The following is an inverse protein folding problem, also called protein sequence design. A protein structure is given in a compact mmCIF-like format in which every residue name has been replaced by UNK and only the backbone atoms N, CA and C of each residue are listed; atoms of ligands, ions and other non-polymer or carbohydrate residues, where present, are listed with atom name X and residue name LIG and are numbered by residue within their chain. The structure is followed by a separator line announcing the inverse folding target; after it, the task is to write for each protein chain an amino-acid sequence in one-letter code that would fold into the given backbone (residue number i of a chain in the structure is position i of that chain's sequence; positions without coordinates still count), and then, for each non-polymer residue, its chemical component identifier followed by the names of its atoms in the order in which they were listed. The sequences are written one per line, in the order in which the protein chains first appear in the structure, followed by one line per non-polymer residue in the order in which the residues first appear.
data_IF_774272216547
#
_entry.id   IF_774272216547
#
_cell.length_a   1.000
_cell.length_b   1.000
_cell.length_c   1.000
_cell.angle_alpha   90.00
_cell.angle_beta   90.00
_cell.angle_gamma   90.00
#
_symmetry.space_group_name_H-M   'P 1'
#
loop_
_entity.id
_entity.type
_entity.pdbx_description
1 polymer ?
#
# COMPACT_ATOMS: atom_id res chain seq x y z
N UNK A 1 -9.22 24.08 -13.63
CA UNK A 1 -8.92 22.27 -13.38
C UNK A 1 -9.38 21.28 -12.83
N UNK A 2 -9.41 20.35 -12.73
CA UNK A 2 -10.21 19.20 -12.00
C UNK A 2 -9.43 18.61 -11.38
N UNK A 3 -9.99 18.80 -9.91
CA UNK A 3 -8.92 17.83 -8.67
C UNK A 3 -10.11 16.96 -8.21
N UNK A 4 -9.16 15.76 -7.98
CA UNK A 4 -9.81 14.40 -7.53
C UNK A 4 -9.54 14.24 -6.04
N UNK A 5 -10.05 13.94 -5.40
CA UNK A 5 -9.49 13.89 -3.75
C UNK A 5 -9.52 12.61 -3.67
N UNK A 6 -8.68 11.48 -3.51
CA UNK A 6 -8.44 10.30 -2.97
C UNK A 6 -8.40 10.09 -1.84
N UNK A 7 -9.54 9.24 -1.17
CA UNK A 7 -9.17 8.76 0.35
C UNK A 7 -9.04 7.02 0.73
N UNK A 8 -8.09 7.19 1.32
CA UNK A 8 -7.82 5.46 2.25
C UNK A 8 -7.78 5.47 3.77
N UNK A 9 -8.84 5.16 4.30
CA UNK A 9 -8.70 5.15 5.89
C UNK A 9 -7.86 3.63 6.31
N UNK A 10 -7.29 3.99 7.73
CA UNK A 10 -7.30 2.61 8.06
C UNK A 10 -7.82 2.00 9.04
N UNK A 11 -8.04 0.50 8.84
CA UNK A 11 -8.83 -0.19 9.34
C UNK A 11 -8.68 -1.33 10.17
N UNK A 12 -9.26 -1.89 11.38
CA UNK A 12 -8.75 -3.42 11.85
C UNK A 12 -8.60 -4.73 10.50
N UNK A 13 -7.73 -5.45 11.20
CA UNK A 13 -7.20 -6.56 10.20
C UNK A 13 -8.41 -7.76 10.65
N UNK A 14 -7.82 -8.74 10.40
CA UNK A 14 -8.11 -9.71 10.66
C UNK A 14 -7.78 -10.10 12.45
N UNK A 15 -6.61 -9.62 13.15
CA UNK A 15 -6.11 -9.85 13.97
C UNK A 15 -6.89 -9.07 14.99
N UNK A 16 -7.67 -7.82 14.53
CA UNK A 16 -7.81 -6.55 15.47
C UNK A 16 -6.96 -5.73 15.39
N UNK A 17 -5.98 -5.62 15.10
CA UNK A 17 -4.93 -4.63 15.03
C UNK A 17 -5.49 -3.81 14.25
N UNK A 18 -4.76 -2.26 13.74
CA UNK A 18 -4.96 -1.26 12.55
C UNK A 18 -4.37 -1.74 11.97
N UNK A 19 -4.67 -1.89 10.56
CA UNK A 19 -3.65 -1.78 9.70
C UNK A 19 -2.54 -0.98 8.87
N UNK A 20 -1.73 -1.35 8.85
CA UNK A 20 -0.25 -0.53 8.84
C UNK A 20 -0.05 0.21 7.05
N UNK A 21 0.03 1.31 7.22
CA UNK A 21 0.81 2.07 6.15
C UNK A 21 1.74 2.12 5.93
N UNK A 22 2.39 1.39 4.73
CA UNK A 22 4.11 1.23 4.94
C UNK A 22 3.82 1.25 3.31
N UNK A 23 5.35 0.79 2.46
CA UNK A 23 5.80 1.17 1.10
C UNK A 23 7.10 -1.02 1.38
N UNK A 24 7.01 -1.73 2.34
CA UNK A 24 7.03 -2.61 2.75
C UNK A 24 6.21 -3.58 1.86
N UNK A 25 5.43 -3.91 0.54
CA UNK A 25 4.71 -4.02 -0.20
C UNK A 25 5.23 -5.06 -1.24
N UNK A 26 6.31 -4.51 -1.88
CA UNK A 26 6.89 -5.28 -3.14
C UNK A 26 6.87 -6.95 -3.33
N UNK A 27 6.57 -7.51 -2.13
CA UNK A 27 6.09 -9.43 -1.96
C UNK A 27 4.66 -9.09 -1.96
N UNK A 28 4.09 -8.23 -1.96
CA UNK A 28 2.38 -8.27 -1.32
C UNK A 28 1.28 -7.51 -2.76
N UNK A 29 2.37 -6.75 -3.45
CA UNK A 29 1.38 -6.15 -4.49
C UNK A 29 1.83 -6.66 -5.57
N UNK A 30 1.20 -6.08 -7.10
CA UNK A 30 1.58 -6.96 -8.38
C UNK A 30 2.32 -5.67 -9.23
N UNK A 31 2.38 -4.13 -8.73
CA UNK A 31 3.16 -3.21 -8.79
C UNK A 31 4.80 -3.03 -8.93
N UNK A 32 4.87 -2.90 -10.32
CA UNK A 32 6.37 -3.23 -10.68
C UNK A 32 7.62 -2.20 -10.06
N UNK A 33 6.75 -0.57 -9.76
CA UNK A 33 7.75 0.08 -9.08
C UNK A 33 7.07 0.86 -8.13
N UNK A 34 7.93 0.72 -7.13
CA UNK A 34 7.21 1.72 -5.45
C UNK A 34 7.88 3.34 -5.59
N UNK A 35 8.82 3.72 -6.34
CA UNK A 35 10.08 4.27 -6.26
C UNK A 35 9.17 6.07 -6.03
N UNK A 36 8.00 6.31 -6.27
CA UNK A 36 7.19 7.45 -5.83
C UNK A 36 6.79 7.33 -4.82
N UNK A 37 6.94 6.30 -3.74
CA UNK A 37 5.98 5.98 -2.32
C UNK A 37 7.31 6.28 -1.16
N UNK A 38 6.89 7.45 -0.21
CA UNK A 38 7.87 7.39 1.04
C UNK A 38 7.78 6.20 1.76
N UNK A 39 8.36 5.74 2.83
CA UNK A 39 8.46 4.92 4.17
C UNK A 39 7.14 4.61 4.25
N UNK A 40 6.05 5.50 4.58
CA UNK A 40 4.78 5.38 5.30
C UNK A 40 4.08 5.09 3.98
N UNK A 41 4.24 5.13 2.62
CA UNK A 41 3.43 4.48 1.71
C UNK A 41 2.51 5.51 0.81
N UNK A 42 3.06 6.56 0.79
CA UNK A 42 2.13 7.62 0.54
C UNK A 42 2.99 8.54 -0.15
N UNK A 43 2.47 8.65 -2.07
CA UNK A 43 3.35 9.21 -2.67
C UNK A 43 3.49 10.43 -2.73
N UNK A 44 4.59 10.77 -3.60
CA UNK A 44 5.44 11.90 -3.07
C UNK A 44 4.97 13.12 -4.26
N UNK A 45 4.63 14.51 -3.89
CA UNK A 45 3.87 15.61 -4.87
C UNK A 45 4.79 15.85 -6.16
N UNK A 46 3.99 16.36 -6.78
CA UNK A 46 4.92 15.86 -8.87
C UNK A 46 4.96 14.72 -9.07
N UNK A 47 4.23 13.45 -8.72
CA UNK A 47 4.11 12.35 -9.17
C UNK A 47 3.31 12.13 -9.92
N UNK A 48 3.67 11.57 -11.31
CA UNK A 48 2.27 11.59 -12.39
C UNK A 48 2.05 9.89 -12.09
N UNK A 49 0.70 10.06 -12.51
CA UNK A 49 0.37 8.90 -12.10
C UNK A 49 -0.88 8.42 -13.13
N UNK A 50 -1.11 7.00 -13.46
CA UNK A 50 -1.50 6.33 -14.31
C UNK A 50 -2.76 5.42 -13.72
N UNK A 51 -3.60 5.00 -14.45
CA UNK A 51 -4.76 3.95 -13.78
C UNK A 51 -4.13 2.97 -13.75
N UNK A 52 -4.36 1.81 -12.32
CA UNK A 52 -3.89 0.83 -11.93
C UNK A 52 -2.61 1.16 -11.36
N UNK A 53 -2.26 2.37 -11.11
CA UNK A 53 -0.73 2.67 -10.39
C UNK A 53 -0.88 2.41 -9.06
N UNK A 54 -0.34 1.58 -7.97
CA UNK A 54 -0.70 1.81 -6.50
C UNK A 54 -0.22 3.56 -6.22
N UNK A 55 -1.11 4.09 -5.46
CA UNK A 55 -1.33 5.48 -4.77
C UNK A 55 -1.01 5.32 -3.83
N UNK A 56 -1.53 4.76 -2.77
CA UNK A 56 -1.37 4.45 -1.64
C UNK A 56 -0.59 3.05 -1.06
N UNK A 57 -0.16 2.93 -0.25
CA UNK A 57 0.63 1.28 0.23
C UNK A 57 0.24 0.97 1.66
N UNK A 58 -1.03 0.10 1.67
CA UNK A 58 -1.23 -0.23 3.34
C UNK A 58 -1.64 -1.97 3.47
N UNK A 59 -1.40 -2.09 4.44
CA UNK A 59 -1.68 -4.03 4.57
C UNK A 59 -2.28 -4.18 5.73
N UNK A 60 -2.68 -5.23 5.93
CA UNK A 60 -3.36 -6.23 6.94
C UNK A 60 -2.96 -7.03 7.17
N UNK A 61 -2.81 -7.53 8.50
CA UNK A 61 -2.45 -9.06 8.95
C UNK A 61 -3.84 -10.28 8.73
N UNK A 62 -3.72 -11.13 8.27
CA UNK A 62 -4.92 -12.40 8.22
C UNK A 62 -4.94 -12.93 9.42
N UNK A 63 -5.92 -13.90 9.69
CA UNK A 63 -6.06 -14.72 11.03
C UNK A 63 -5.12 -15.76 11.04
N UNK A 64 -4.01 -16.04 10.09
CA UNK A 64 -3.05 -16.89 9.72
C UNK A 64 -1.67 -15.84 10.39
N UNK A 65 -1.55 -15.33 10.09
CA UNK A 65 -0.34 -14.00 10.71
C UNK A 65 0.27 -14.15 12.39
N UNK A 66 1.48 -14.74 11.89
CA UNK A 66 1.81 -15.03 12.85
C UNK A 66 4.12 -14.89 12.60
N UNK A 67 4.47 -14.21 13.11
CA UNK A 67 6.17 -13.73 12.97
C UNK A 67 6.83 -14.52 12.71
N UNK A 68 6.69 -15.96 13.12
CA UNK A 68 7.35 -16.73 13.34
C UNK A 68 7.26 -17.42 11.91
N UNK A 69 6.10 -17.98 11.53
CA UNK A 69 6.01 -18.01 9.85
C UNK A 69 6.35 -17.30 9.09
N UNK A 70 6.90 -16.32 8.93
CA UNK A 70 7.38 -14.85 8.10
C UNK A 70 8.55 -15.96 7.66
N UNK A 71 9.03 -16.13 6.44
CA UNK A 71 10.86 -16.22 5.83
C UNK A 71 11.11 -15.68 6.00
N UNK A 72 12.46 -16.13 7.15
CA UNK A 72 13.69 -15.68 7.80
C UNK A 72 14.41 -15.34 7.14
N UNK A 73 15.51 -14.94 7.43
CA UNK A 73 16.76 -14.22 5.88
C UNK A 73 17.23 -15.58 4.87
N UNK A 74 17.59 -16.68 5.75
CA UNK A 74 18.34 -17.98 5.02
C UNK A 74 16.97 -18.61 3.96
N UNK A 75 15.61 -18.74 4.64
CA UNK A 75 14.64 -19.18 3.45
C UNK A 75 14.73 -18.28 2.31
N UNK A 76 14.39 -16.77 2.39
CA UNK A 76 14.64 -15.98 1.50
C UNK A 76 15.75 -15.99 0.56
N UNK A 77 17.05 -16.12 0.77
CA UNK A 77 17.86 -16.73 -0.07
C UNK A 77 18.03 -18.09 -0.10
N UNK A 78 17.12 -19.10 -0.03
CA UNK A 78 17.47 -20.71 -0.67
C UNK A 78 15.98 -20.77 -1.20
N UNK A 79 14.54 -19.95 -1.39
CA UNK A 79 13.67 -20.21 -1.55
C UNK A 79 13.38 -19.67 -2.91
N UNK A 80 12.92 -20.34 -4.03
CA UNK A 80 12.20 -19.48 -5.22
C UNK A 80 11.26 -18.20 -4.72
N UNK A 81 11.54 -17.43 -5.26
CA UNK A 81 11.33 -15.86 -4.93
C UNK A 81 9.54 -16.02 -5.12
N UNK A 82 9.01 -16.97 -6.03
CA UNK A 82 7.18 -17.08 -5.87
C UNK A 82 6.92 -17.58 -4.62
N UNK A 83 8.06 -18.57 -4.19
CA UNK A 83 7.12 -19.60 -2.56
C UNK A 83 7.38 -18.50 -1.80
N UNK A 84 9.01 -17.53 -1.66
CA UNK A 84 8.45 -16.49 -0.14
C UNK A 84 6.99 -15.36 -0.91
N UNK A 85 6.79 -14.89 -2.06
CA UNK A 85 5.87 -14.20 -2.06
C UNK A 85 4.34 -15.02 -1.86
N UNK A 86 4.29 -16.35 -2.17
CA UNK A 86 3.24 -17.30 -1.66
C UNK A 86 2.99 -17.13 -0.06
N UNK A 87 4.26 -17.06 0.38
CA UNK A 87 3.74 -17.30 1.62
C UNK A 87 3.45 -16.22 2.37
N UNK A 88 4.17 -14.73 2.02
CA UNK A 88 4.22 -14.04 2.55
C UNK A 88 2.53 -13.46 2.12
N UNK A 89 1.74 -13.52 1.35
CA UNK A 89 0.42 -12.99 0.75
C UNK A 89 -0.61 -14.33 1.29
N UNK A 90 0.18 -14.79 2.03
CA UNK A 90 -0.83 -16.24 2.72
C UNK A 90 -1.41 -15.39 4.12
N UNK A 91 0.21 -14.65 4.71
CA UNK A 91 -0.25 -14.14 6.10
C UNK A 91 -0.43 -12.42 6.30
N UNK A 92 -0.21 -11.63 4.93
CA UNK A 92 -0.24 -10.57 4.64
C UNK A 92 -1.32 -9.85 3.42
N UNK A 93 -2.43 -8.86 3.61
CA UNK A 93 -3.07 -8.76 2.48
C UNK A 93 -3.17 -7.54 2.12
N UNK A 94 -3.01 -6.94 0.74
CA UNK A 94 -3.33 -5.92 0.49
C UNK A 94 -4.06 -5.10 0.54
N UNK A 95 -4.16 -3.92 1.04
CA UNK A 95 -5.85 -3.23 1.25
C UNK A 95 -5.35 -1.54 0.64
N UNK A 96 -3.87 -1.58 -0.45
CA UNK A 96 -4.14 -0.63 -0.57
C UNK A 96 -4.68 0.69 -1.88
N UNK A 97 -4.43 1.38 -2.02
CA UNK A 97 -5.70 2.74 -3.12
C UNK A 97 -4.69 2.29 -4.21
N UNK A 98 -5.59 2.08 -5.41
CA UNK A 98 -5.14 2.16 -6.95
C UNK A 98 -5.50 3.48 -7.52
N UNK A 99 -4.84 3.77 -8.43
CA UNK A 99 -5.44 4.78 -9.29
C UNK A 99 -6.49 3.96 -10.22
N UNK A 100 -7.76 4.68 -9.72
CA UNK A 100 -9.00 4.42 -10.64
C UNK A 100 -9.10 4.31 -11.89
N UNK A 101 -9.85 3.19 -12.64
CA UNK A 101 -9.95 3.23 -14.29
C UNK A 101 -10.18 4.39 -14.77
N UNK A 102 -9.21 4.67 -16.25
CA UNK A 102 -9.46 6.28 -16.71
C UNK A 102 -9.48 7.33 -15.70
N UNK A 103 -8.67 7.21 -14.64
CA UNK A 103 -8.03 8.15 -13.97
C UNK A 103 -6.45 8.41 -13.98
N UNK A 104 -5.98 9.22 -14.57
CA UNK A 104 -4.76 10.15 -14.90
C UNK A 104 -4.70 11.36 -14.48
N UNK A 105 -3.10 11.85 -14.24
CA UNK A 105 -3.05 13.05 -13.24
C UNK A 105 -1.68 12.98 -12.77
N UNK A 106 -1.47 14.63 -12.02
CA UNK A 106 -0.30 14.64 -10.86
C UNK A 106 -0.66 14.70 -9.54
N UNK A 107 -0.19 14.27 -8.39
CA UNK A 107 -0.10 14.07 -7.11
C UNK A 107 0.22 15.59 -7.38
N UNK A 108 -0.79 16.46 -6.85
CA UNK A 108 -0.70 17.65 -5.95
C UNK A 108 0.06 17.86 -4.48
N UNK A 109 -0.58 16.88 -3.82
CA UNK A 109 -0.49 16.67 -1.81
C UNK A 109 -0.89 15.43 -1.40
N UNK A 110 -0.31 15.07 -0.61
CA UNK A 110 -0.47 13.86 -0.06
C UNK A 110 -0.07 13.78 1.27
N UNK A 111 -1.14 13.28 2.27
CA UNK A 111 -0.50 13.22 3.61
C UNK A 111 -1.76 12.74 4.46
N UNK A 112 -1.32 12.60 5.71
CA UNK A 112 -2.55 11.71 6.55
C UNK A 112 -2.70 12.74 7.32
N UNK A 113 -4.55 12.53 8.11
CA UNK A 113 -5.42 12.97 8.32
C UNK A 113 -5.64 11.82 9.81
N UNK A 114 -5.84 12.67 10.88
CA UNK A 114 -6.26 11.62 12.16
C UNK A 114 -7.56 11.85 12.36
N UNK A 115 -8.25 10.76 12.00
CA UNK A 115 -9.51 10.44 12.30
C UNK A 115 -10.13 9.53 13.57
N UNK A 116 -9.67 10.00 14.76
CA UNK A 116 -9.77 9.24 16.10
C UNK A 116 -8.75 8.65 16.58
N UNK A 117 -8.92 7.60 15.98
CA UNK A 117 -7.36 6.49 16.89
C UNK A 117 -7.10 6.18 15.43
N UNK A 118 -7.60 6.58 14.10
CA UNK A 118 -7.12 6.00 12.89
C UNK A 118 -6.14 6.80 12.17
N UNK A 119 -5.75 6.57 11.07
CA UNK A 119 -4.92 7.58 10.43
C UNK A 119 -6.01 7.56 9.23
N UNK A 120 -6.17 8.52 8.37
CA UNK A 120 -6.74 8.61 6.89
C UNK A 120 -5.83 8.84 5.72
N UNK A 121 -5.31 8.51 4.87
CA UNK A 121 -4.21 8.89 3.77
C UNK A 121 -5.31 9.62 2.77
N UNK A 122 -4.95 10.69 2.33
CA UNK A 122 -5.46 11.94 1.49
C UNK A 122 -4.64 12.36 0.12
N UNK A 123 -4.73 11.83 -0.73
CA UNK A 123 -4.22 12.44 -1.65
C UNK A 123 -4.65 13.23 -2.78
N UNK A 124 -4.46 14.37 -2.91
CA UNK A 124 -4.94 15.45 -4.00
C UNK A 124 -4.13 15.28 -5.59
N UNK A 125 -5.29 14.50 -6.50
CA UNK A 125 -4.98 14.52 -7.54
C UNK A 125 -5.66 15.98 -8.80
N UNK A 126 -4.67 16.40 -9.55
CA UNK A 126 -5.04 17.20 -10.99
C UNK A 126 -5.11 16.20 -11.97
N UNK A 127 -5.94 16.42 -12.49
CA UNK A 127 -6.49 15.28 -13.62
C UNK A 127 -6.03 16.11 -14.91
N UNK A 128 -5.36 15.57 -15.76
CA UNK A 128 -5.21 15.31 -17.14
C UNK A 128 -6.36 15.79 -17.95
#
# INVERSE_FOLDING_TARGET
MNTLVLKLKQELDEQGNLEEFTNDVNEITDSDTLEHLDADGLPATGTHVSEGMLLVAKIGATKAYSKARLPNVLERATLAEQEVVRRIRALIYDRSLYVPQGVAGVVKSAYFEQEGDRRVAVVHLELD
#
